data_IF_856083381112
#
_entry.id   IF_856083381112
#
_cell.length_a   1.000
_cell.length_b   1.000
_cell.length_c   1.000
_cell.angle_alpha   90.00
_cell.angle_beta   90.00
_cell.angle_gamma   90.00
#
_symmetry.space_group_name_H-M   'P 1'
#
loop_
_entity.id
_entity.type
_entity.pdbx_description
1 polymer ?
#
# COMPACT_ATOMS: atom_id res chain seq x y z
N UNK A 1 -16.45 -9.77 6.20
CA UNK A 1 -17.57 -10.84 5.32
C UNK A 1 -18.62 -9.94 4.39
N UNK A 2 -18.55 -8.71 4.63
CA UNK A 2 -20.04 -8.30 3.71
C UNK A 2 -19.07 -7.80 2.54
N UNK A 3 -17.82 -7.51 2.20
CA UNK A 3 -17.17 -7.08 1.74
C UNK A 3 -16.59 -8.01 0.67
N UNK A 4 -16.39 -9.57 0.99
CA UNK A 4 -15.88 -10.75 0.28
C UNK A 4 -17.76 -10.52 -0.39
N UNK A 5 -18.88 -10.75 0.47
CA UNK A 5 -19.66 -11.12 -0.62
C UNK A 5 -20.59 -10.19 -1.87
N UNK A 6 -20.16 -8.98 -1.17
CA UNK A 6 -20.12 -7.99 -2.29
C UNK A 6 -19.60 -7.91 -3.57
N UNK A 7 -18.00 -8.26 -3.49
CA UNK A 7 -17.32 -8.56 -5.24
C UNK A 7 -17.38 -10.35 -5.05
N UNK A 8 -17.72 -11.06 -4.51
CA UNK A 8 -18.37 -12.78 -4.98
C UNK A 8 -19.89 -12.42 -5.83
N UNK A 9 -20.54 -11.15 -5.93
CA UNK A 9 -21.99 -11.31 -6.49
C UNK A 9 -21.10 -10.61 -8.00
N UNK A 10 -20.13 -9.81 -8.07
CA UNK A 10 -19.38 -9.47 -9.15
C UNK A 10 -18.97 -10.35 -10.07
N UNK A 11 -18.11 -11.37 -9.21
CA UNK A 11 -17.76 -12.48 -9.45
C UNK A 11 -18.39 -13.20 -10.45
N UNK A 12 -19.59 -13.46 -9.70
CA UNK A 12 -20.20 -14.51 -9.73
C UNK A 12 -21.16 -14.13 -11.97
N UNK A 13 -20.81 -12.75 -12.32
CA UNK A 13 -21.30 -12.37 -13.06
C UNK A 13 -20.61 -12.48 -14.08
N UNK A 14 -19.01 -12.87 -13.74
CA UNK A 14 -17.89 -13.28 -14.66
C UNK A 14 -18.06 -14.86 -14.52
N UNK A 15 -18.13 -15.88 -14.14
CA UNK A 15 -18.72 -16.95 -14.12
C UNK A 15 -19.50 -17.71 -15.53
N UNK A 16 -18.33 -18.27 -16.42
CA UNK A 16 -19.43 -19.26 -16.84
C UNK A 16 -19.97 -20.63 -16.50
N UNK A 17 -21.18 -20.82 -17.20
CA UNK A 17 -21.85 -21.70 -16.69
C UNK A 17 -20.89 -23.55 -15.86
N UNK A 18 -19.27 -23.21 -17.12
CA UNK A 18 -19.03 -24.73 -16.61
C UNK A 18 -18.10 -24.49 -15.10
N UNK A 19 -18.15 -22.89 -14.71
CA UNK A 19 -17.32 -23.10 -13.38
C UNK A 19 -18.34 -23.13 -12.36
N UNK A 20 -17.97 -24.04 -11.05
CA UNK A 20 -18.83 -23.52 -9.93
C UNK A 20 -18.43 -22.92 -9.09
N UNK A 21 -19.17 -21.98 -8.22
CA UNK A 21 -18.53 -21.42 -7.70
C UNK A 21 -18.83 -21.81 -5.86
N UNK A 22 -17.92 -22.18 -4.88
CA UNK A 22 -17.93 -22.73 -3.45
C UNK A 22 -17.26 -21.48 -2.98
N UNK A 23 -18.46 -21.39 -1.61
CA UNK A 23 -17.87 -20.13 -0.92
C UNK A 23 -17.78 -20.51 0.49
N UNK A 24 -16.81 -20.61 1.52
CA UNK A 24 -16.69 -21.29 2.84
C UNK A 24 -16.89 -19.51 3.55
N UNK A 25 -17.14 -19.04 4.22
CA UNK A 25 -17.35 -17.67 4.99
C UNK A 25 -16.65 -18.50 6.19
N UNK A 26 -15.93 -17.64 7.42
CA UNK A 26 -15.88 -17.73 8.79
C UNK A 26 -16.52 -17.13 9.08
N UNK A 27 -17.91 -17.51 10.49
CA UNK A 27 -19.00 -17.46 10.84
C UNK A 27 -18.34 -16.64 12.52
N UNK A 28 -17.53 -15.62 12.20
CA UNK A 28 -17.25 -14.63 13.12
C UNK A 28 -17.03 -13.27 12.34
N UNK A 29 -17.43 -12.21 13.21
CA UNK A 29 -16.47 -10.93 13.03
C UNK A 29 -15.23 -10.69 12.92
N UNK A 30 -14.82 -10.13 11.70
CA UNK A 30 -13.53 -10.42 11.17
C UNK A 30 -13.85 -8.88 10.40
N UNK A 31 -13.25 -7.79 11.15
CA UNK A 31 -12.52 -6.59 10.55
C UNK A 31 -10.89 -6.01 10.54
N UNK A 32 -11.12 -5.46 9.58
CA UNK A 32 -9.61 -5.27 8.50
C UNK A 32 -9.56 -4.25 8.31
N UNK A 33 -8.72 -3.49 8.72
CA UNK A 33 -7.94 -2.05 7.98
C UNK A 33 -8.36 -1.90 6.61
N UNK A 34 -8.64 -1.25 6.09
CA UNK A 34 -8.60 -1.02 4.35
C UNK A 34 -9.37 -0.65 3.67
N UNK A 35 -9.28 -0.11 2.46
CA UNK A 35 -10.45 0.03 1.52
C UNK A 35 -11.55 -1.20 0.66
N UNK A 36 -12.67 -0.98 0.84
CA UNK A 36 -13.75 -2.14 0.34
C UNK A 36 -13.33 -2.15 -1.08
N UNK A 37 -12.96 -0.95 -1.77
CA UNK A 37 -12.56 -1.54 -3.15
C UNK A 37 -11.09 -2.15 -3.36
N UNK A 38 -10.12 -1.73 -2.47
CA UNK A 38 -9.14 -2.63 -3.00
C UNK A 38 -9.30 -3.78 -2.42
N UNK A 39 -10.00 -4.11 -1.34
CA UNK A 39 -10.33 -5.53 -1.30
C UNK A 39 -11.38 -6.37 -2.45
N UNK A 40 -12.25 -5.57 -2.79
CA UNK A 40 -12.92 -5.67 -4.23
C UNK A 40 -12.01 -6.36 -5.44
N UNK A 41 -10.60 -5.35 -5.52
CA UNK A 41 -10.13 -5.65 -6.60
C UNK A 41 -8.84 -6.89 -6.47
N UNK A 42 -8.76 -6.97 -5.21
CA UNK A 42 -7.81 -7.89 -4.95
C UNK A 42 -8.87 -9.28 -5.32
N UNK A 43 -9.39 -9.60 -4.73
CA UNK A 43 -10.77 -10.55 -5.04
C UNK A 43 -11.00 -11.19 -6.44
N UNK A 44 -11.70 -9.76 -6.86
CA UNK A 44 -11.85 -9.93 -8.88
C UNK A 44 -10.32 -10.44 -9.33
N UNK A 45 -9.42 -9.89 -9.24
CA UNK A 45 -8.23 -10.25 -9.95
C UNK A 45 -8.04 -11.52 -9.91
N UNK A 46 -8.03 -12.64 -8.46
CA UNK A 46 -7.37 -13.62 -8.42
C UNK A 46 -8.83 -14.77 -8.73
N UNK A 47 -9.89 -14.47 -8.56
CA UNK A 47 -11.43 -14.91 -9.27
C UNK A 47 -11.05 -14.62 -10.46
N UNK A 48 -10.24 -14.05 -11.51
CA UNK A 48 -10.62 -13.69 -13.09
C UNK A 48 -9.63 -14.61 -13.27
N UNK A 49 -8.20 -14.98 -12.39
CA UNK A 49 -7.07 -15.49 -13.08
C UNK A 49 -7.37 -17.36 -12.77
N UNK A 50 -8.50 -17.22 -11.57
CA UNK A 50 -8.84 -18.98 -11.70
C UNK A 50 -9.80 -19.00 -12.58
N UNK A 51 -10.79 -18.26 -12.94
CA UNK A 51 -11.76 -18.66 -13.93
C UNK A 51 -10.72 -18.93 -15.35
N UNK A 52 -10.07 -18.15 -15.87
CA UNK A 52 -9.14 -18.40 -16.96
C UNK A 52 -8.30 -19.64 -17.02
N UNK A 53 -7.59 -19.68 -15.36
CA UNK A 53 -6.83 -21.40 -15.61
C UNK A 53 -7.81 -22.40 -15.73
N UNK A 54 -8.97 -21.85 -15.51
CA UNK A 54 -10.51 -23.19 -15.80
C UNK A 54 -10.53 -23.50 -17.03
N UNK A 55 -10.31 -22.65 -17.86
CA UNK A 55 -10.80 -22.53 -19.72
C UNK A 55 -10.01 -23.82 -20.21
N UNK A 56 -10.94 -24.08 -21.52
CA UNK A 56 -12.54 -23.96 -21.12
C UNK A 56 -12.75 -25.37 -20.70
N UNK A 57 -12.41 -25.90 -19.75
CA UNK A 57 -12.57 -27.03 -19.53
C UNK A 57 -13.58 -27.17 -18.40
N UNK A 58 -13.71 -25.91 -17.83
CA UNK A 58 -14.25 -25.93 -16.33
C UNK A 58 -13.59 -26.16 -15.25
N UNK A 59 -14.20 -26.18 -13.78
CA UNK A 59 -13.66 -26.49 -12.47
C UNK A 59 -14.71 -25.66 -11.46
N UNK A 60 -14.11 -25.47 -10.49
CA UNK A 60 -14.27 -25.45 -9.03
C UNK A 60 -13.46 -24.23 -8.72
N UNK A 61 -13.85 -22.79 -8.66
CA UNK A 61 -13.82 -21.71 -7.81
C UNK A 61 -14.05 -22.20 -6.41
N UNK A 62 -13.21 -22.17 -5.29
CA UNK A 62 -13.53 -21.84 -3.97
C UNK A 62 -12.86 -20.48 -3.35
N UNK A 63 -14.29 -19.92 -2.49
CA UNK A 63 -13.19 -18.81 -1.65
C UNK A 63 -13.98 -19.45 -0.33
N UNK A 64 -12.76 -18.81 0.36
CA UNK A 64 -13.24 -19.72 1.62
C UNK A 64 -11.91 -18.39 2.42
N UNK A 65 -12.53 -18.18 4.09
CA UNK A 65 -12.03 -17.40 5.13
C UNK A 65 -12.03 -18.38 6.26
N UNK A 66 -10.39 -17.70 7.05
CA UNK A 66 -10.76 -18.13 8.38
C UNK A 66 -10.00 -16.83 8.92
N UNK A 67 -9.71 -17.02 10.97
CA UNK A 67 -8.70 -16.53 11.82
C UNK A 67 -7.72 -17.45 11.67
N UNK A 68 -6.54 -16.77 11.86
CA UNK A 68 -5.78 -17.36 12.20
C UNK A 68 -4.83 -16.27 13.02
N UNK A 69 -3.73 -17.09 14.08
CA UNK A 69 -3.05 -16.10 14.91
C UNK A 69 -1.44 -16.53 14.09
N UNK A 70 -1.03 -15.46 14.62
CA UNK A 70 0.44 -15.25 14.19
C UNK A 70 1.55 -16.61 13.72
N UNK A 71 1.43 -17.58 14.68
CA UNK A 71 1.71 -18.84 15.32
C UNK A 71 1.60 -19.64 13.37
N UNK A 72 0.38 -19.25 13.17
CA UNK A 72 -0.36 -20.13 12.06
C UNK A 72 0.59 -19.84 10.47
N UNK A 73 0.89 -18.24 10.83
CA UNK A 73 1.62 -17.64 9.39
C UNK A 73 3.03 -18.67 8.95
N UNK A 74 2.97 -18.48 7.28
CA UNK A 74 4.03 -18.82 6.81
C UNK A 74 5.31 -18.65 7.53
N UNK A 75 6.57 -19.32 8.10
CA UNK A 75 7.60 -18.94 8.36
C UNK A 75 8.37 -17.54 8.09
N UNK A 76 7.83 -17.68 6.75
CA UNK A 76 8.76 -16.16 5.95
C UNK A 76 8.11 -14.89 6.10
N UNK A 77 7.01 -15.11 7.24
CA UNK A 77 6.18 -13.92 7.29
C UNK A 77 5.98 -13.58 9.17
N UNK A 78 6.55 -14.34 9.74
CA UNK A 78 6.67 -14.04 11.11
C UNK A 78 7.26 -13.06 12.01
N UNK A 79 8.32 -12.49 11.46
CA UNK A 79 8.96 -11.18 11.46
C UNK A 79 7.94 -10.16 11.46
N UNK A 80 6.79 -9.87 10.82
CA UNK A 80 6.72 -8.40 10.42
C UNK A 80 5.50 -8.06 10.85
N UNK A 81 4.30 -8.81 11.76
CA UNK A 81 3.48 -8.37 12.31
C UNK A 81 2.94 -9.62 13.89
N UNK A 82 3.30 -8.85 14.32
CA UNK A 82 2.10 -9.36 16.04
C UNK A 82 0.58 -9.89 15.67
N UNK A 83 -0.01 -10.51 15.82
CA UNK A 83 -1.75 -10.27 16.59
C UNK A 83 -2.13 -11.41 15.34
N UNK A 84 -3.47 -11.14 15.33
CA UNK A 84 -4.85 -12.07 14.33
C UNK A 84 -4.20 -11.38 13.16
N UNK A 85 -4.59 -12.51 12.08
CA UNK A 85 -4.93 -12.37 10.83
C UNK A 85 -6.48 -12.95 10.20
N UNK A 86 -6.58 -12.28 9.40
CA UNK A 86 -7.92 -13.03 8.51
C UNK A 86 -6.70 -13.60 6.83
N UNK A 87 -7.56 -14.97 6.85
CA UNK A 87 -6.42 -15.30 5.47
C UNK A 87 -8.38 -15.94 4.76
N UNK A 88 -7.58 -15.20 3.54
CA UNK A 88 -8.71 -15.28 2.20
C UNK A 88 -7.96 -16.39 1.61
N UNK A 89 -8.69 -17.41 1.36
CA UNK A 89 -8.22 -18.03 0.17
C UNK A 89 -9.20 -18.32 -0.93
N UNK A 90 -8.39 -17.92 -2.38
CA UNK A 90 -8.84 -18.17 -3.39
C UNK A 90 -8.52 -19.26 -4.26
N UNK A 91 -9.13 -20.78 -4.44
CA UNK A 91 -8.59 -22.00 -4.77
C UNK A 91 -8.97 -22.53 -6.18
N UNK A 92 -8.40 -22.72 -7.06
CA UNK A 92 -8.99 -22.86 -8.56
C UNK A 92 -8.62 -24.59 -8.63
N UNK A 93 -9.15 -25.65 -9.57
CA UNK A 93 -9.13 -26.65 -10.57
C UNK A 93 -8.81 -27.26 -11.68
N UNK A 94 -7.91 -25.42 -11.93
CA UNK A 94 -7.76 -25.41 -13.61
C UNK A 94 -6.21 -25.84 -13.98
N UNK A 95 -5.68 -25.79 -14.69
CA UNK A 95 -4.33 -25.80 -15.28
C UNK A 95 -2.98 -25.87 -14.44
N UNK A 96 -3.04 -24.97 -13.27
CA UNK A 96 -1.97 -25.24 -12.37
C UNK A 96 -0.74 -24.18 -12.65
N UNK A 97 0.18 -23.79 -11.92
CA UNK A 97 1.18 -22.97 -12.66
C UNK A 97 2.59 -23.93 -12.52
N UNK A 98 3.82 -23.89 -13.18
CA UNK A 98 4.33 -24.53 -12.93
C UNK A 98 5.10 -24.03 -11.73
N UNK A 99 6.34 -25.01 -11.01
CA UNK A 99 6.90 -24.32 -9.86
C UNK A 99 8.18 -24.05 -10.29
N UNK A 100 8.67 -23.75 -11.22
CA UNK A 100 9.43 -22.25 -11.47
C UNK A 100 9.28 -20.93 -11.98
N UNK A 101 7.89 -21.21 -12.21
CA UNK A 101 6.83 -19.65 -12.47
C UNK A 101 6.83 -19.40 -11.18
N UNK A 102 6.38 -19.53 -10.12
CA UNK A 102 5.60 -19.47 -8.94
C UNK A 102 6.16 -18.29 -7.99
N UNK A 103 7.56 -17.93 -8.33
CA UNK A 103 8.42 -16.85 -8.20
C UNK A 103 8.15 -15.54 -9.03
N UNK A 104 8.19 -15.57 -10.27
CA UNK A 104 8.01 -14.63 -11.04
C UNK A 104 6.25 -14.26 -11.39
N UNK A 105 5.57 -14.82 -10.79
CA UNK A 105 4.31 -14.82 -11.33
C UNK A 105 3.29 -13.41 -10.36
N UNK A 106 3.99 -12.85 -9.77
CA UNK A 106 4.13 -11.62 -8.58
C UNK A 106 4.73 -9.86 -9.46
N UNK A 107 5.58 -10.58 -10.61
CA UNK A 107 6.46 -9.38 -11.11
C UNK A 107 5.63 -8.51 -12.16
N UNK A 108 5.45 -7.49 -11.87
CA UNK A 108 4.80 -6.68 -13.41
C UNK A 108 4.99 -7.03 -14.68
N UNK A 109 4.21 -7.22 -15.38
CA UNK A 109 3.98 -7.45 -16.78
C UNK A 109 4.04 -8.86 -16.60
N UNK A 110 4.33 -9.87 -16.22
CA UNK A 110 4.58 -11.10 -16.24
C UNK A 110 3.48 -12.30 -16.34
N UNK A 111 3.22 -12.95 -17.50
CA UNK A 111 2.22 -13.43 -18.29
C UNK A 111 2.47 -14.70 -18.88
N UNK A 112 2.06 -15.52 -19.04
CA UNK A 112 2.02 -16.63 -19.50
C UNK A 112 0.95 -17.18 -20.66
N UNK A 113 0.10 -15.98 -20.93
CA UNK A 113 -1.11 -15.85 -21.97
C UNK A 113 -0.59 -15.30 -22.97
N UNK A 114 -1.20 -15.48 -24.24
CA UNK A 114 -0.83 -15.20 -25.88
C UNK A 114 -0.65 -13.28 -25.51
N UNK A 115 0.35 -12.52 -26.49
CA UNK A 115 0.38 -11.14 -26.28
C UNK A 115 -1.30 -10.87 -26.60
N UNK A 116 -2.03 -9.73 -25.90
CA UNK A 116 -2.78 -9.60 -25.55
C UNK A 116 -3.97 -9.96 -25.12
N UNK A 117 -3.79 -11.18 -24.80
CA UNK A 117 -4.80 -11.63 -23.77
C UNK A 117 -4.62 -11.70 -21.89
N UNK A 118 -3.45 -11.29 -21.40
CA UNK A 118 -3.19 -10.56 -20.35
C UNK A 118 -2.02 -9.65 -20.23
N UNK A 119 -2.60 -8.46 -19.14
CA UNK A 119 -1.93 -7.33 -19.09
C UNK A 119 -0.32 -7.79 -17.92
N UNK A 120 -0.20 -8.99 -17.41
CA UNK A 120 0.50 -9.35 -16.76
C UNK A 120 0.38 -8.44 -14.91
N UNK A 121 -0.19 -7.24 -15.00
CA UNK A 121 -0.69 -6.39 -13.63
C UNK A 121 -1.25 -7.20 -12.72
N UNK A 122 -1.92 -7.89 -13.10
CA UNK A 122 -3.50 -8.88 -11.90
C UNK A 122 -2.22 -8.97 -11.01
N UNK A 123 -1.89 -9.96 -10.90
CA UNK A 123 -1.20 -10.27 -9.51
C UNK A 123 -0.01 -9.52 -8.63
N UNK A 124 0.70 -8.37 -9.33
CA UNK A 124 1.65 -7.47 -9.21
C UNK A 124 0.47 -6.31 -8.21
N UNK A 125 -0.54 -5.99 -8.81
CA UNK A 125 -1.75 -5.11 -7.89
C UNK A 125 -1.79 -5.78 -6.75
N UNK A 126 -2.84 -6.88 -7.22
CA UNK A 126 -2.81 -7.58 -5.30
C UNK A 126 -1.75 -7.39 -4.59
N UNK A 127 -0.59 -7.94 -4.54
CA UNK A 127 0.58 -8.01 -3.83
C UNK A 127 0.92 -5.91 -3.41
N UNK A 128 1.14 -5.05 -4.11
CA UNK A 128 1.11 -3.99 -3.66
C UNK A 128 -0.30 -3.31 -2.40
N UNK A 129 -1.20 -4.24 -3.08
CA UNK A 129 -2.44 -3.39 -2.22
C UNK A 129 -2.36 -3.87 -0.80
N UNK A 130 -2.10 -5.19 -0.80
CA UNK A 130 -1.60 -6.33 0.35
C UNK A 130 -0.45 -5.43 1.31
N UNK A 131 0.22 -5.19 0.25
CA UNK A 131 1.53 -4.77 1.54
C UNK A 131 1.30 -3.46 2.12
N UNK A 132 0.46 -2.70 1.48
CA UNK A 132 -0.23 -0.95 1.57
C UNK A 132 -1.23 -1.40 3.18
N UNK A 133 -1.91 -2.87 3.23
CA UNK A 133 -2.59 -2.94 3.86
C UNK A 133 -1.56 -3.85 5.16
N UNK A 134 -0.82 -4.23 5.44
CA UNK A 134 0.63 -4.94 6.19
C UNK A 134 -0.15 -6.28 5.88
N UNK A 135 -0.13 -6.52 4.84
CA UNK A 135 -0.86 -8.40 4.60
C UNK A 135 0.04 -8.67 3.75
N UNK A 136 -0.04 -9.95 3.38
CA UNK A 136 1.02 -10.86 2.29
C UNK A 136 -0.09 -11.79 1.19
N UNK A 137 0.57 -12.48 0.56
CA UNK A 137 -0.07 -13.23 -0.43
C UNK A 137 1.13 -14.76 -0.69
N UNK A 138 0.46 -15.85 -0.22
CA UNK A 138 1.43 -16.93 -0.85
C UNK A 138 0.65 -17.47 -1.92
N UNK A 139 1.17 -18.61 -3.00
CA UNK A 139 0.63 -19.02 -3.70
C UNK A 139 1.20 -20.10 -3.95
N UNK A 140 0.12 -21.27 -3.80
CA UNK A 140 0.34 -22.85 -3.68
C UNK A 140 0.11 -23.51 -5.12
N UNK A 141 0.54 -23.61 -6.35
CA UNK A 141 0.32 -24.39 -7.61
C UNK A 141 0.60 -26.12 -7.49
N UNK A 142 0.40 -26.63 -8.42
CA UNK A 142 0.45 -27.66 -8.99
C UNK A 142 0.40 -28.07 -10.25
N UNK A 143 1.00 -28.34 -11.36
CA UNK A 143 0.59 -28.39 -12.97
C UNK A 143 -0.96 -29.11 -12.73
N UNK A 144 -1.93 -28.84 -13.40
CA UNK A 144 -2.84 -30.25 -14.03
C UNK A 144 -3.48 -30.77 -12.62
N UNK A 145 -3.72 -29.67 -11.36
CA UNK A 145 -4.24 -29.84 -10.53
C UNK A 145 -4.86 -28.40 -9.76
N UNK A 146 -4.83 -27.02 -10.26
CA UNK A 146 -5.01 -25.87 -9.82
C UNK A 146 -4.12 -25.43 -9.22
N UNK A 147 -4.52 -23.96 -8.47
CA UNK A 147 -3.71 -23.00 -7.78
C UNK A 147 -4.50 -22.57 -6.30
N UNK A 148 -3.73 -22.26 -5.49
CA UNK A 148 -4.46 -21.70 -4.52
C UNK A 148 -3.71 -20.74 -3.98
N UNK A 149 -4.12 -19.44 -3.80
CA UNK A 149 -3.57 -18.00 -3.43
C UNK A 149 -4.23 -17.91 -1.83
N UNK A 150 -3.41 -17.49 -1.23
CA UNK A 150 -3.84 -17.61 0.66
C UNK A 150 -3.23 -15.84 0.71
N UNK A 151 -4.24 -15.57 0.63
CA UNK A 151 -3.68 -13.39 0.82
C UNK A 151 -3.93 -13.43 2.81
N UNK A 152 -3.24 -12.85 3.85
CA UNK A 152 -3.32 -12.60 4.74
C UNK A 152 -3.23 -11.58 5.10
N UNK A 153 -4.55 -10.76 5.73
CA UNK A 153 -4.82 -9.04 6.58
C UNK A 153 -5.12 -9.50 7.68
N UNK A 154 -3.61 -8.61 8.58
CA UNK A 154 -4.02 -8.55 9.91
C UNK A 154 -5.78 -7.79 10.39
N UNK A 155 -5.70 -8.50 11.46
CA UNK A 155 -7.05 -8.47 12.05
C UNK A 155 -7.57 -6.93 12.88
N UNK A 156 -8.05 -6.34 12.81
CA UNK A 156 -8.62 -5.31 13.68
C UNK A 156 -9.03 -5.20 14.30
N UNK A 157 -9.17 -5.09 15.91
CA UNK A 157 -10.43 -4.79 16.90
C UNK A 157 -10.84 -3.68 16.97
N UNK A 158 -10.70 -2.48 16.23
CA UNK A 158 -10.67 -1.18 16.55
C UNK A 158 -12.29 -0.88 15.59
N UNK A 159 -13.08 -0.97 15.98
CA UNK A 159 -14.08 -0.62 15.44
C UNK A 159 -14.08 1.02 14.64
N UNK A 160 -14.51 1.19 13.52
CA UNK A 160 -14.36 2.30 13.28
C UNK A 160 -14.81 3.84 13.98
N UNK A 161 -14.27 4.06 15.31
CA UNK A 161 -14.81 4.96 16.01
C UNK A 161 -14.34 6.28 15.38
N UNK A 162 -15.18 6.57 14.91
CA UNK A 162 -15.15 8.40 14.94
C UNK A 162 -15.46 9.23 15.87
N UNK A 163 -14.34 8.75 16.85
CA UNK A 163 -14.20 9.29 18.13
C UNK A 163 -13.19 10.44 18.39
N UNK A 164 -12.88 11.86 18.05
CA UNK A 164 -11.66 12.11 18.20
C UNK A 164 -10.89 11.89 19.71
N UNK A 165 -10.78 10.49 20.06
CA UNK A 165 -10.05 10.43 21.54
C UNK A 165 -8.61 10.36 21.85
N UNK A 166 -8.54 11.67 21.78
CA UNK A 166 -6.85 12.07 22.87
C UNK A 166 -6.40 11.07 23.38
N UNK A 167 -5.67 9.97 22.78
CA UNK A 167 -5.35 8.77 23.30
C UNK A 167 -3.80 9.09 23.75
N UNK A 168 -3.80 8.63 25.15
CA UNK A 168 -2.27 8.24 26.25
C UNK A 168 -1.17 8.08 25.16
N UNK A 169 0.20 9.48 25.50
CA UNK A 169 1.19 9.03 25.13
C UNK A 169 1.88 7.63 25.63
N UNK A 170 2.49 6.92 24.87
CA UNK A 170 3.73 6.13 24.96
C UNK A 170 4.61 6.16 24.12
N UNK A 171 5.82 6.84 24.96
CA UNK A 171 6.87 7.16 24.80
C UNK A 171 7.86 6.70 23.26
N UNK A 172 7.37 8.00 22.13
CA UNK A 172 9.06 9.09 21.20
C UNK A 172 7.76 9.59 20.83
N UNK A 173 7.05 11.32 21.40
CA UNK A 173 6.95 11.74 20.53
C UNK A 173 7.86 12.58 19.37
N UNK A 174 7.37 12.04 17.89
CA UNK A 174 8.22 13.14 17.17
C UNK A 174 7.78 14.59 17.58
N UNK A 175 9.08 15.26 17.60
CA UNK A 175 8.88 16.92 17.27
C UNK A 175 8.95 16.96 16.23
N UNK A 176 8.38 18.13 15.67
CA UNK A 176 8.30 19.16 14.44
C UNK A 176 7.56 19.14 13.70
N UNK A 177 7.03 20.17 12.83
CA UNK A 177 5.99 20.45 11.89
C UNK A 177 5.94 19.86 10.27
N UNK A 178 5.17 18.91 9.96
CA UNK A 178 5.50 18.58 8.56
C UNK A 178 4.06 18.77 7.74
N UNK A 179 5.13 19.44 6.58
CA UNK A 179 4.12 19.74 5.28
C UNK A 179 4.53 18.70 4.24
N UNK A 180 3.14 18.01 3.86
CA UNK A 180 2.78 16.88 2.88
C UNK A 180 2.41 17.53 1.58
N UNK A 181 2.69 16.99 0.47
CA UNK A 181 2.30 17.43 -0.62
C UNK A 181 2.24 15.92 -1.31
N UNK A 182 1.25 15.40 -1.94
CA UNK A 182 0.98 14.51 -3.02
C UNK A 182 -0.24 14.55 -3.70
N UNK A 183 -0.21 14.74 -4.67
CA UNK A 183 -1.58 14.62 -5.79
C UNK A 183 -2.72 13.70 -5.27
N UNK A 184 -2.08 12.35 -5.00
CA UNK A 184 -2.74 11.33 -4.64
C UNK A 184 -3.31 11.77 -3.21
N UNK A 185 -4.77 11.66 -2.91
CA UNK A 185 -5.65 12.09 -1.58
C UNK A 185 -5.47 10.63 -1.08
N UNK A 186 -5.20 9.37 -1.66
CA UNK A 186 -4.63 8.10 -0.46
C UNK A 186 -3.55 8.31 0.06
N UNK A 187 -2.26 8.64 -0.40
CA UNK A 187 -1.33 8.73 0.01
C UNK A 187 -1.30 9.77 0.74
N UNK A 188 -1.63 11.01 0.46
CA UNK A 188 -1.66 12.04 1.47
C UNK A 188 -2.12 11.37 2.75
N UNK A 189 -3.58 10.89 2.62
CA UNK A 189 -4.27 10.20 3.99
C UNK A 189 -3.45 9.31 5.10
N UNK A 190 -2.93 8.48 3.98
CA UNK A 190 -2.03 7.11 4.52
C UNK A 190 -1.03 7.51 5.51
N UNK A 191 -0.21 8.87 5.15
CA UNK A 191 0.68 9.10 5.56
C UNK A 191 0.96 10.30 7.14
N UNK A 192 0.02 11.11 6.57
CA UNK A 192 -0.89 11.81 7.16
C UNK A 192 -1.25 11.27 8.51
N UNK A 193 -2.09 10.52 8.49
CA UNK A 193 -2.61 9.87 9.49
C UNK A 193 -1.51 8.68 10.45
N UNK A 194 -0.35 8.07 9.84
CA UNK A 194 0.79 7.45 10.35
C UNK A 194 1.51 8.86 11.15
N UNK A 195 2.11 9.89 10.66
CA UNK A 195 2.62 10.47 11.06
C UNK A 195 2.17 11.23 12.40
N UNK A 196 0.62 11.75 12.42
CA UNK A 196 0.39 12.30 13.45
C UNK A 196 0.45 10.79 14.48
N UNK A 197 0.25 9.77 14.36
CA UNK A 197 0.22 9.05 15.33
C UNK A 197 1.51 8.72 16.32
N UNK A 198 2.90 8.95 14.93
CA UNK A 198 3.98 9.32 15.59
C UNK A 198 4.21 10.50 16.52
N UNK A 199 3.23 11.56 16.61
CA UNK A 199 3.32 12.90 17.42
C UNK A 199 3.59 13.65 16.24
N UNK A 200 4.07 13.92 15.76
CA UNK A 200 3.96 14.89 14.70
C UNK A 200 2.86 15.45 14.36
N UNK A 201 3.41 17.33 14.20
CA UNK A 201 1.94 18.31 13.18
C UNK A 201 2.32 17.81 12.31
N UNK A 202 1.09 17.69 11.07
CA UNK A 202 1.34 17.33 9.93
C UNK A 202 0.20 18.18 9.12
N UNK A 203 -0.27 19.23 8.29
CA UNK A 203 -0.52 19.87 7.31
C UNK A 203 -0.24 19.05 6.04
N UNK A 204 -1.47 18.63 5.21
CA UNK A 204 -0.92 17.77 4.19
C UNK A 204 -2.21 18.17 3.07
N UNK A 205 -1.69 18.01 1.80
CA UNK A 205 -2.49 18.97 0.71
C UNK A 205 -2.06 17.78 -0.52
N UNK A 206 -2.90 18.14 -1.56
CA UNK A 206 -3.27 17.68 -2.60
C UNK A 206 -3.19 18.09 -3.92
N UNK A 207 -3.36 19.73 -3.59
CA UNK A 207 -3.10 20.92 -4.30
C UNK A 207 -1.29 21.59 -4.24
N UNK A 208 -0.87 21.27 -5.29
CA UNK A 208 0.65 22.26 -4.73
C UNK A 208 0.13 23.87 -4.51
N UNK A 209 -0.84 24.31 -5.18
CA UNK A 209 -0.75 25.61 -5.04
C UNK A 209 -1.30 25.75 -3.73
N UNK A 210 -2.26 24.84 -2.80
CA UNK A 210 -3.08 25.37 -1.27
C UNK A 210 -1.77 25.43 -0.45
N UNK A 211 -1.05 24.23 -0.89
CA UNK A 211 0.29 24.13 0.33
C UNK A 211 1.22 25.26 -0.12
N UNK A 212 1.27 25.61 -1.27
CA UNK A 212 2.13 27.01 -1.52
C UNK A 212 1.42 28.21 -0.85
N UNK A 213 0.45 28.35 -1.08
CA UNK A 213 -0.43 29.72 -0.19
C UNK A 213 -0.05 29.27 1.41
N UNK A 214 -0.41 28.27 1.81
CA UNK A 214 -0.51 28.07 3.25
C UNK A 214 1.22 28.33 3.77
N UNK A 215 2.06 27.43 2.94
CA UNK A 215 3.32 28.03 3.47
C UNK A 215 4.01 29.15 3.28
N UNK A 216 3.27 30.60 2.53
CA UNK A 216 3.45 31.81 1.96
C UNK A 216 3.39 32.68 3.68
N UNK A 217 2.10 31.89 4.15
CA UNK A 217 1.41 32.60 5.55
C UNK A 217 2.69 32.20 6.41
N UNK A 218 3.45 31.41 6.92
CA UNK A 218 4.27 30.91 8.04
C UNK A 218 5.51 30.22 7.56
N UNK A 219 6.09 30.96 6.93
CA UNK A 219 7.23 30.23 6.21
C UNK A 219 8.29 29.35 7.22
N UNK A 220 8.46 29.94 7.86
CA UNK A 220 8.93 29.38 9.78
C UNK A 220 8.39 28.35 10.19
N UNK A 221 7.26 28.12 10.05
CA UNK A 221 6.34 26.76 10.88
C UNK A 221 6.64 25.53 10.77
N UNK A 222 7.35 25.33 9.49
CA UNK A 222 7.85 24.15 9.02
C UNK A 222 8.99 23.57 8.79
N UNK A 223 9.16 22.55 9.56
CA UNK A 223 10.79 21.76 9.89
C UNK A 223 10.90 20.72 8.93
N UNK A 224 10.21 20.10 8.39
CA UNK A 224 10.15 19.25 7.05
C UNK A 224 9.17 19.47 5.88
N UNK A 225 9.52 19.25 4.88
CA UNK A 225 8.65 19.25 3.31
C UNK A 225 8.60 17.96 3.28
N UNK A 226 7.80 16.84 3.08
CA UNK A 226 7.96 15.84 2.05
C UNK A 226 6.71 16.26 0.86
N UNK A 227 7.49 15.73 -0.34
CA UNK A 227 6.85 16.38 -1.50
C UNK A 227 6.84 15.63 -3.48
N UNK A 228 5.75 15.29 -3.70
CA UNK A 228 5.84 14.25 -4.86
C UNK A 228 6.14 14.70 -5.60
N UNK A 229 7.12 14.73 -6.93
CA UNK A 229 8.00 15.31 -8.16
C UNK A 229 6.95 15.41 -9.15
N UNK A 230 6.25 14.69 -9.06
CA UNK A 230 5.33 14.18 -10.40
C UNK A 230 4.09 14.71 -10.03
N UNK A 231 3.53 15.69 -9.57
CA UNK A 231 2.01 16.35 -9.24
C UNK A 231 1.48 16.94 -10.93
N UNK A 232 0.33 17.26 -10.98
CA UNK A 232 -0.48 18.62 -11.88
C UNK A 232 -0.24 19.53 -11.77
N UNK A 233 0.38 20.16 -12.58
CA UNK A 233 0.17 22.13 -12.33
C UNK A 233 1.53 22.21 -11.81
N UNK A 234 2.28 22.02 -10.67
CA UNK A 234 3.30 22.43 -10.32
C UNK A 234 4.10 21.16 -9.80
N UNK A 235 5.37 20.64 -10.29
CA UNK A 235 6.47 19.56 -9.65
C UNK A 235 6.98 20.41 -8.56
N UNK A 236 7.04 19.08 -8.23
CA UNK A 236 7.41 18.94 -6.55
C UNK A 236 8.69 19.23 -6.43
N UNK A 237 10.24 19.65 -7.32
CA UNK A 237 11.29 20.18 -7.61
C UNK A 237 10.98 22.04 -7.72
N UNK A 238 9.84 22.03 -8.40
CA UNK A 238 9.61 23.75 -8.38
C UNK A 238 8.87 24.12 -7.02
N UNK A 239 8.41 23.75 -6.69
CA UNK A 239 7.83 24.00 -5.21
C UNK A 239 8.81 24.13 -4.70
N UNK A 240 9.39 23.03 -3.63
CA UNK A 240 10.79 23.20 -2.63
C UNK A 240 11.48 24.32 -3.13
N UNK A 241 11.97 24.45 -4.32
CA UNK A 241 13.05 25.65 -4.22
C UNK A 241 12.04 26.79 -3.91
N UNK A 242 11.31 27.12 -4.09
CA UNK A 242 10.57 28.63 -3.69
C UNK A 242 10.35 28.44 -2.01
N UNK A 243 10.05 27.36 -1.51
CA UNK A 243 9.99 26.78 -0.01
C UNK A 243 11.64 27.27 0.56
N UNK A 244 12.35 27.03 -0.31
CA UNK A 244 14.15 27.02 0.59
C UNK A 244 14.13 28.24 0.46
N UNK A 245 13.98 28.96 -0.79
CA UNK A 245 14.33 30.34 -0.52
C UNK A 245 13.83 31.29 0.79
N UNK A 246 12.59 31.04 0.78
CA UNK A 246 11.81 31.76 2.17
C UNK A 246 12.50 31.02 3.49
N UNK A 247 12.37 29.73 3.90
CA UNK A 247 12.79 29.29 4.55
C UNK A 247 14.18 28.38 4.63
N UNK A 248 15.55 28.58 4.98
CA UNK A 248 16.42 27.66 4.56
C UNK A 248 16.82 26.43 5.43
N UNK A 249 16.24 26.49 6.60
CA UNK A 249 16.68 25.70 7.48
C UNK A 249 15.60 24.27 7.20
N UNK A 250 14.57 24.55 6.23
CA UNK A 250 13.44 23.79 5.96
C UNK A 250 14.15 22.18 5.35
N UNK A 251 14.13 21.39 5.67
CA UNK A 251 14.07 19.73 5.49
C UNK A 251 13.50 19.29 4.55
N UNK A 252 13.97 18.73 3.06
CA UNK A 252 13.24 18.42 2.59
C UNK A 252 13.75 16.48 1.93
N UNK A 253 12.10 16.36 1.95
CA UNK A 253 12.10 14.73 0.78
C UNK A 253 11.40 14.90 -0.31
N UNK A 254 12.35 14.59 -1.17
CA UNK A 254 11.49 14.20 -2.19
C UNK A 254 11.23 13.05 -2.65
N UNK A 255 10.17 12.76 -2.96
CA UNK A 255 9.25 11.40 -3.30
C UNK A 255 9.40 11.52 -5.06
N UNK A 256 9.97 10.11 -5.40
CA UNK A 256 9.65 10.27 -7.05
C UNK A 256 10.05 8.50 -7.33
N UNK A 257 8.88 8.84 -8.72
CA UNK A 257 9.06 7.50 -9.26
C UNK A 257 10.49 7.16 -10.29
N UNK A 258 11.24 8.12 -10.74
CA UNK A 258 12.11 8.13 -11.23
C UNK A 258 12.84 9.52 -11.01
N UNK A 259 14.30 8.92 -10.47
CA UNK A 259 15.43 10.18 -9.94
C UNK A 259 15.95 10.61 -11.84
N UNK A 260 15.70 12.22 -11.38
CA UNK A 260 15.51 13.10 -12.55
C UNK A 260 16.98 13.44 -12.43
N UNK A 261 17.65 14.19 -13.60
CA UNK A 261 18.86 15.05 -12.91
C UNK A 261 18.76 16.00 -12.62
N UNK A 262 17.43 16.64 -12.69
CA UNK A 262 17.19 17.78 -11.62
C UNK A 262 17.08 17.48 -10.31
N UNK A 263 16.87 16.22 -9.84
CA UNK A 263 16.22 16.30 -8.17
C UNK A 263 18.27 15.87 -7.64
N UNK A 264 18.77 15.33 -8.92
CA UNK A 264 19.87 14.52 -8.60
C UNK A 264 20.90 16.36 -8.61
N UNK A 265 20.73 16.99 -8.78
CA UNK A 265 21.65 18.27 -8.67
C UNK A 265 21.31 19.41 -7.95
N UNK A 266 19.84 19.07 -7.50
CA UNK A 266 19.40 19.71 -6.27
C UNK A 266 19.71 18.72 -5.06
N UNK A 267 19.66 18.02 -5.29
CA UNK A 267 20.27 17.18 -4.04
C UNK A 267 22.04 17.06 -3.50
N UNK A 268 22.78 17.33 -5.00
CA UNK A 268 24.39 17.66 -4.72
C UNK A 268 24.14 19.37 -4.33
N UNK A 269 23.19 19.86 -4.56
CA UNK A 269 22.78 21.22 -4.07
C UNK A 269 22.56 21.87 -2.86
N UNK A 270 22.24 20.73 -2.08
CA UNK A 270 21.59 20.13 -0.41
C UNK A 270 20.60 21.44 -0.58
N UNK A 271 19.62 21.65 -1.09
CA UNK A 271 18.43 21.81 -1.76
C UNK A 271 17.35 20.65 -1.46
N UNK A 272 17.60 19.86 -1.76
CA UNK A 272 16.71 18.25 -1.45
C UNK A 272 17.96 17.50 -0.20
N UNK A 273 17.38 17.05 0.89
CA UNK A 273 18.43 16.62 2.05
C UNK A 273 17.88 14.83 1.60
N UNK A 274 17.10 14.35 1.41
CA UNK A 274 16.81 12.97 0.55
C UNK A 274 16.08 12.51 -0.39
N UNK A 275 16.33 12.26 -1.14
CA UNK A 275 15.37 11.28 -1.89
C UNK A 275 14.55 9.90 -2.01
N UNK A 276 13.67 9.84 -1.80
CA UNK A 276 12.90 8.62 -1.84
C UNK A 276 12.11 7.94 -3.02
N UNK A 277 12.41 7.01 -3.81
CA UNK A 277 11.78 6.54 -4.49
C UNK A 277 10.60 5.53 -4.60
N UNK A 278 9.68 5.70 -5.38
CA UNK A 278 8.23 5.19 -4.98
C UNK A 278 8.12 3.73 -6.02
N UNK A 279 7.66 2.58 -4.90
CA UNK A 279 6.82 2.86 -4.00
C UNK A 279 7.49 3.04 -2.62
N UNK A 280 6.80 4.46 -1.82
CA UNK A 280 7.81 4.46 -0.40
C UNK A 280 6.80 3.82 0.38
N UNK A 281 7.76 2.99 1.21
CA UNK A 281 7.39 2.42 2.75
C UNK A 281 7.19 3.17 4.07
N UNK A 282 6.63 3.66 4.36
CA UNK A 282 6.28 3.97 5.92
C UNK A 282 7.68 3.86 6.29
N UNK A 283 8.23 3.17 6.69
CA UNK A 283 9.35 2.63 8.03
C UNK A 283 10.89 3.36 7.31
N UNK A 284 10.70 3.10 6.22
CA UNK A 284 11.83 3.73 5.67
C UNK A 284 11.55 5.43 5.33
N UNK A 285 10.77 6.06 5.29
CA UNK A 285 10.31 7.30 5.39
C UNK A 285 10.46 7.95 6.70
N UNK A 286 9.66 7.24 7.72
CA UNK A 286 9.59 7.49 9.23
C UNK A 286 11.10 7.51 9.80
N UNK A 287 12.18 6.56 9.05
CA UNK A 287 13.33 6.35 9.99
C UNK A 287 14.07 7.76 9.31
N UNK A 288 13.58 8.28 7.93
CA UNK A 288 13.91 9.25 7.39
C UNK A 288 13.81 10.56 8.06
N UNK A 289 13.05 10.57 8.32
CA UNK A 289 12.59 11.78 9.20
C UNK A 289 12.82 12.17 10.86
N UNK A 290 12.58 10.61 11.33
CA UNK A 290 13.76 11.10 12.92
C UNK A 290 14.98 11.00 12.88
N UNK A 291 15.89 10.69 11.41
CA UNK A 291 17.57 11.06 11.03
C UNK A 291 17.36 12.50 11.11
N UNK A 292 16.38 13.46 10.38
CA UNK A 292 17.11 14.89 9.71
C UNK A 292 16.44 15.80 10.48
N UNK A 293 15.31 15.49 11.36
CA UNK A 293 15.01 16.25 12.67
C UNK A 293 15.53 15.92 13.92
N UNK A 294 16.43 14.72 14.17
CA UNK A 294 17.31 14.79 15.27
C UNK A 294 18.99 15.13 14.97
N UNK A 295 19.39 15.50 13.77
CA UNK A 295 20.42 16.33 13.83
C UNK A 295 20.52 17.61 14.12
N UNK A 296 19.17 18.34 14.56
CA UNK A 296 19.42 19.70 15.12
C UNK A 296 20.07 19.85 16.66
N UNK A 297 20.30 18.82 17.30
CA UNK A 297 20.44 18.38 18.72
C UNK A 297 21.52 18.44 19.13
N UNK A 298 22.63 18.45 17.75
CA UNK A 298 24.46 18.49 18.24
C UNK A 298 25.12 19.88 17.96
N UNK A 299 24.20 21.11 17.97
CA UNK A 299 25.29 22.18 17.42
C UNK A 299 24.40 23.79 18.26
N UNK A 300 24.19 23.31 19.53
CA UNK A 300 23.97 24.55 20.51
C UNK A 300 25.21 24.10 21.96
#
# INVERSE_FOLDING_TARGET
NAVIWDALKMVRMLLTSSVRLVVKPYNGPINVYGSATQIHQILLNLCTNACQAMEPAGGTLTVATRRISQDQLPQQFHPVSEGEFVQIEVSDTGCGIPSEMLSQIFDPFFTTKAAGDGTGLGLSVVQNILISHGGFIEAKSTLGQGSRFLVYLPITNQLPNVSIQEGKKSGRTGMGSILLVDDELRVVRYFKRRLLHLGYQVDAFTDPEEALNTFKRTPEHWDLLIVDEAMPKLRGTALLQYMKQHNHDLRVILVTGLVGDSAIRLHAERQIDEILTKPVEFEALSGTIVRLLSEETSDK
#
